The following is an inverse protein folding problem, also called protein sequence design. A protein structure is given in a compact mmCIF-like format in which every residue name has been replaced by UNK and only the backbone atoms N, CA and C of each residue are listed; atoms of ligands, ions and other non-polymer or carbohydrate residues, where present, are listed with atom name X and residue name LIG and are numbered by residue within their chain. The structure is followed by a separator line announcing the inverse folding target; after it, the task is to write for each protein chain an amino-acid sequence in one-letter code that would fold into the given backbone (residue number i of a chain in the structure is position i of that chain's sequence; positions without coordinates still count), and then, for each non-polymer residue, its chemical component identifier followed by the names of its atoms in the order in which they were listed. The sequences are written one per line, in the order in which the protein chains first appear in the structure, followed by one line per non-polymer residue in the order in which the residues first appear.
data_IF_264349508359
#
_entry.id   IF_264349508359
#
_cell.length_a   1.000
_cell.length_b   1.000
_cell.length_c   1.000
_cell.angle_alpha   90.00
_cell.angle_beta   90.00
_cell.angle_gamma   90.00
#
_symmetry.space_group_name_H-M   'P 1'
#
loop_
_entity.id
_entity.type
_entity.pdbx_description
1 polymer ?
#
# COMPACT_ATOMS: atom_id res chain seq x y z
N UNK A 1 -5.64 -5.11 5.81
CA UNK A 1 -7.19 -5.28 5.97
C UNK A 1 -8.02 -4.79 4.48
N UNK A 2 -9.44 -5.14 4.07
CA UNK A 2 -10.13 -4.36 2.91
C UNK A 2 -10.71 -3.75 3.44
N UNK A 3 -11.07 -2.78 2.66
CA UNK A 3 -11.86 -1.53 2.89
C UNK A 3 -13.37 -1.95 3.89
N UNK A 4 -13.75 -1.14 5.14
CA UNK A 4 -14.73 -1.85 6.19
C UNK A 4 -14.45 -2.87 6.49
N UNK A 5 -13.14 -3.06 7.00
CA UNK A 5 -12.42 -3.89 8.16
C UNK A 5 -11.92 -3.32 8.94
N UNK A 6 -12.11 -3.57 10.42
CA UNK A 6 -11.27 -2.54 11.49
C UNK A 6 -10.35 -3.76 11.80
N UNK A 7 -9.24 -3.77 12.66
CA UNK A 7 -8.20 -4.79 13.15
C UNK A 7 -8.98 -5.18 14.47
N UNK A 8 -9.82 -4.59 15.41
CA UNK A 8 -10.35 -5.30 16.15
C UNK A 8 -10.88 -6.16 15.99
N UNK A 9 -12.18 -6.02 14.96
CA UNK A 9 -13.25 -6.65 14.57
C UNK A 9 -12.54 -8.16 14.16
N UNK A 10 -11.60 -8.08 12.86
CA UNK A 10 -10.45 -9.30 12.02
C UNK A 10 -9.73 -9.82 13.51
N UNK A 11 -9.11 -9.09 14.49
CA UNK A 11 -8.37 -10.12 15.72
C UNK A 11 -9.19 -10.89 16.61
N UNK A 12 -11.07 -10.36 16.84
CA UNK A 12 -12.27 -11.32 17.03
C UNK A 12 -11.93 -12.11 16.06
N UNK A 13 -13.06 -12.31 15.19
CA UNK A 13 -12.66 -13.12 14.33
C UNK A 13 -11.79 -14.26 14.23
N UNK A 14 -10.54 -14.00 13.97
CA UNK A 14 -9.55 -14.74 13.92
C UNK A 14 -9.36 -15.71 14.89
N UNK A 15 -9.36 -14.93 16.52
CA UNK A 15 -8.88 -15.62 17.62
C UNK A 15 -10.22 -16.31 17.73
N UNK A 16 -11.40 -16.38 17.35
CA UNK A 16 -12.64 -17.20 17.64
C UNK A 16 -12.60 -18.09 16.78
N UNK A 17 -12.36 -18.17 15.73
CA UNK A 17 -12.05 -19.12 14.71
C UNK A 17 -10.76 -20.28 14.76
N UNK A 18 -9.71 -19.97 14.98
CA UNK A 18 -8.77 -20.46 15.47
C UNK A 18 -8.89 -21.18 16.64
N UNK A 19 -9.89 -21.06 17.42
CA UNK A 19 -10.43 -21.50 19.13
C UNK A 19 -10.80 -22.52 18.91
N UNK A 20 -11.51 -22.10 17.87
CA UNK A 20 -13.05 -22.89 17.60
C UNK A 20 -12.62 -24.40 16.95
N UNK A 21 -11.66 -24.11 15.95
CA UNK A 21 -10.87 -25.06 15.18
C UNK A 21 -9.35 -25.91 16.02
N UNK A 22 -9.29 -25.04 16.96
CA UNK A 22 -8.24 -26.12 17.25
C UNK A 22 -8.15 -27.77 18.21
N UNK A 23 -7.88 -28.88 17.53
CA UNK A 23 -7.70 -29.93 17.99
C UNK A 23 -7.81 -29.97 19.90
N UNK A 24 -8.53 -30.81 20.45
CA UNK A 24 -8.59 -30.94 21.97
C UNK A 24 -7.08 -31.11 22.73
N UNK A 25 -6.23 -31.66 21.62
CA UNK A 25 -4.89 -31.90 22.45
C UNK A 25 -4.08 -30.55 22.26
N UNK A 26 -4.38 -29.76 21.98
CA UNK A 26 -3.66 -28.78 21.55
C UNK A 26 -4.21 -27.04 22.35
N UNK A 27 -3.26 -26.46 23.39
CA UNK A 27 -3.56 -24.90 23.59
C UNK A 27 -3.39 -23.81 22.35
N UNK A 28 -4.50 -23.45 21.72
CA UNK A 28 -4.05 -21.96 20.78
C UNK A 28 -4.19 -20.50 22.26
N UNK A 29 -3.18 -19.36 21.80
CA UNK A 29 -2.95 -18.69 22.49
C UNK A 29 -2.75 -17.72 21.05
N UNK A 30 -4.00 -16.57 20.37
CA UNK A 30 -3.68 -15.62 20.01
C UNK A 30 -3.33 -13.98 20.77
N UNK A 31 -2.15 -13.64 19.92
CA UNK A 31 -2.06 -12.49 20.56
C UNK A 31 -2.00 -11.55 19.54
N UNK A 32 -2.30 -10.55 19.47
CA UNK A 32 -2.56 -9.27 18.59
C UNK A 32 -1.39 -8.81 18.89
N UNK A 33 -0.50 -8.06 17.88
CA UNK A 33 0.45 -7.20 18.04
C UNK A 33 0.03 -5.95 17.97
N UNK A 34 -0.35 -5.23 16.57
CA UNK A 34 -0.75 -4.08 16.24
C UNK A 34 -1.24 -4.11 14.84
N UNK A 35 -2.61 -3.21 14.21
CA UNK A 35 -3.04 -3.46 13.28
C UNK A 35 -3.40 -2.05 12.71
N UNK A 36 -3.37 -1.81 11.89
CA UNK A 36 -3.86 -1.14 10.96
C UNK A 36 -4.68 -0.73 9.96
N UNK A 37 -5.40 0.23 9.81
CA UNK A 37 -6.84 1.01 9.20
C UNK A 37 -6.65 0.50 7.58
N UNK A 38 -7.24 -0.29 7.05
CA UNK A 38 -7.36 -0.06 5.51
C UNK A 38 -7.14 1.51 4.79
N UNK A 39 -6.51 1.24 3.95
CA UNK A 39 -6.34 2.72 3.24
C UNK A 39 -6.64 2.64 1.64
N UNK A 40 -7.48 3.45 0.87
CA UNK A 40 -7.77 3.71 -0.51
C UNK A 40 -7.81 4.99 -0.90
N UNK A 41 -7.17 5.32 -2.02
CA UNK A 41 -7.31 6.56 -2.36
C UNK A 41 -8.27 6.10 -3.78
N UNK A 42 -9.15 7.37 -4.08
CA UNK A 42 -9.66 7.07 -4.57
C UNK A 42 -9.73 7.77 -6.17
N UNK A 43 -9.67 7.09 -7.43
CA UNK A 43 -8.81 7.25 -8.58
C UNK A 43 -8.96 8.83 -8.93
N UNK A 44 -10.08 9.30 -8.79
CA UNK A 44 -10.36 10.82 -9.29
C UNK A 44 -9.89 11.77 -8.32
N UNK A 45 -9.08 11.19 -7.57
CA UNK A 45 -8.07 12.51 -6.73
C UNK A 45 -7.47 13.39 -7.61
N UNK A 46 -6.94 14.36 -7.05
CA UNK A 46 -5.90 15.48 -7.63
C UNK A 46 -4.39 14.61 -7.48
N UNK A 47 -4.17 14.32 -6.56
CA UNK A 47 -2.96 13.50 -6.16
C UNK A 47 -2.98 12.77 -6.67
N UNK A 48 -3.94 11.52 -6.91
CA UNK A 48 -3.97 10.41 -7.99
C UNK A 48 -3.65 10.48 -9.05
N UNK A 49 -4.37 11.76 -10.32
CA UNK A 49 -4.41 12.09 -11.68
C UNK A 49 -2.93 12.64 -11.01
N UNK A 50 -2.29 13.79 -10.45
CA UNK A 50 -0.96 14.16 -10.72
C UNK A 50 -0.10 13.04 -10.56
N UNK A 51 0.16 11.94 -10.21
CA UNK A 51 0.56 10.51 -9.83
C UNK A 51 0.81 10.25 -11.31
N UNK A 52 -0.30 9.64 -11.82
CA UNK A 52 -0.41 8.59 -12.86
C UNK A 52 -0.05 9.68 -14.17
N UNK A 53 0.02 10.90 -14.13
CA UNK A 53 0.63 11.42 -15.28
C UNK A 53 1.87 11.54 -15.02
N UNK A 54 2.15 11.74 -13.56
CA UNK A 54 4.50 12.00 -13.17
C UNK A 54 4.66 10.54 -14.45
N UNK A 55 4.03 9.53 -13.53
CA UNK A 55 4.53 8.00 -13.67
C UNK A 55 4.55 7.97 -15.35
N UNK A 56 3.49 8.43 -15.98
CA UNK A 56 2.87 8.06 -17.59
C UNK A 56 4.45 8.84 -18.28
N UNK A 57 4.53 10.43 -18.23
CA UNK A 57 6.05 10.95 -18.32
C UNK A 57 6.94 10.43 -18.39
N UNK A 58 6.91 10.00 -17.38
CA UNK A 58 8.45 9.39 -16.86
C UNK A 58 8.92 7.98 -17.40
N UNK A 59 8.05 7.21 -17.49
CA UNK A 59 8.04 5.84 -18.17
C UNK A 59 7.74 5.56 -19.36
N UNK A 60 6.98 6.27 -20.18
CA UNK A 60 6.63 6.64 -22.08
C UNK A 60 5.79 5.24 -22.09
N UNK A 61 4.50 4.80 -20.90
CA UNK A 61 3.77 3.80 -20.80
C UNK A 61 2.35 4.47 -20.29
N UNK A 62 0.90 4.16 -20.56
CA UNK A 62 0.12 3.68 -19.60
C UNK A 62 0.19 3.36 -18.20
N UNK A 63 -0.28 4.04 -17.18
CA UNK A 63 -0.14 3.71 -15.60
C UNK A 63 -1.75 2.94 -15.30
N UNK A 64 -1.42 1.53 -14.84
CA UNK A 64 -3.21 0.89 -14.56
C UNK A 64 -3.06 1.08 -13.27
N UNK A 65 -3.57 1.65 -12.35
CA UNK A 65 -4.07 1.95 -11.09
C UNK A 65 -4.41 0.02 -10.94
N UNK A 66 -4.00 -0.35 -9.46
CA UNK A 66 -4.17 -1.42 -9.07
C UNK A 66 -4.39 -1.17 -7.40
N UNK A 67 -5.11 -2.17 -6.80
CA UNK A 67 -5.00 -2.45 -5.03
C UNK A 67 -3.86 -3.53 -4.71
N UNK A 68 -3.12 -3.19 -3.65
CA UNK A 68 -1.99 -3.97 -3.32
C UNK A 68 -2.51 -4.46 -1.92
N UNK A 69 -2.67 -5.51 -1.05
CA UNK A 69 -2.55 -6.09 0.00
C UNK A 69 -1.30 -5.28 0.65
N UNK A 70 -0.31 -4.78 0.66
CA UNK A 70 0.78 -4.22 1.28
C UNK A 70 0.59 -3.47 2.89
N UNK A 71 1.52 -3.60 3.48
CA UNK A 71 1.22 -3.07 5.06
C UNK A 71 1.90 -1.43 5.20
N UNK A 72 1.31 -0.87 4.87
CA UNK A 72 2.14 0.45 4.68
C UNK A 72 0.74 1.25 6.03
N UNK A 73 0.88 0.89 7.13
CA UNK A 73 0.17 1.64 7.92
C UNK A 73 -0.41 3.03 7.93
N UNK A 74 0.85 3.53 7.59
CA UNK A 74 1.16 5.26 8.27
C UNK A 74 0.37 5.82 7.45
N UNK A 75 -0.17 5.19 5.96
CA UNK A 75 -0.58 6.13 5.22
C UNK A 75 -2.11 6.33 5.82
N UNK A 76 -3.03 5.47 5.95
CA UNK A 76 -4.02 5.87 6.94
C UNK A 76 -4.08 6.81 8.10
N UNK A 77 -2.87 6.64 8.59
CA UNK A 77 -2.98 7.59 9.63
C UNK A 77 -2.51 9.04 9.25
N UNK A 78 -1.49 9.40 8.21
CA UNK A 78 -1.46 10.76 7.69
C UNK A 78 -3.31 11.17 7.12
N UNK A 79 -3.56 10.21 6.95
CA UNK A 79 -5.30 10.75 6.63
C UNK A 79 -5.65 11.26 7.60
N UNK A 80 -5.93 10.15 8.57
CA UNK A 80 -6.20 10.48 9.82
C UNK A 80 -6.22 11.44 10.73
N UNK A 81 -5.04 12.48 10.79
CA UNK A 81 -4.33 12.75 11.71
C UNK A 81 -3.87 14.88 10.81
N UNK A 82 -3.89 14.12 9.61
CA UNK A 82 -3.04 15.50 8.74
C UNK A 82 -4.13 15.91 7.93
N UNK A 83 -5.23 15.05 7.55
CA UNK A 83 -6.60 14.88 6.33
C UNK A 83 -5.60 15.41 5.22
N UNK A 84 -4.13 14.89 4.79
CA UNK A 84 -3.74 14.63 3.63
C UNK A 84 -3.59 13.26 3.43
N UNK A 85 -4.13 13.18 2.06
CA UNK A 85 -4.05 12.06 0.93
C UNK A 85 -2.91 11.72 0.74
N UNK A 86 -2.77 9.75 0.92
CA UNK A 86 -1.28 9.87 0.44
C UNK A 86 -1.15 8.94 -0.48
N UNK A 87 -0.66 8.85 -1.80
CA UNK A 87 -0.41 8.83 -3.22
C UNK A 87 0.60 7.53 -3.23
N UNK A 88 0.30 6.32 -3.51
CA UNK A 88 1.21 5.25 -3.36
C UNK A 88 1.92 4.84 -4.86
N UNK A 89 2.94 5.35 -5.27
CA UNK A 89 4.05 5.03 -6.29
C UNK A 89 4.57 4.25 -6.28
N UNK A 90 4.38 2.96 -6.57
CA UNK A 90 5.74 2.04 -6.57
C UNK A 90 6.46 1.96 -8.03
N UNK A 91 8.10 1.71 -7.56
CA UNK A 91 8.52 1.47 -8.89
C UNK A 91 9.04 -0.10 -8.59
N UNK A 92 9.28 -0.91 -8.07
CA UNK A 92 9.80 -2.29 -7.86
C UNK A 92 8.48 -2.80 -8.98
N UNK A 93 9.33 -4.27 -9.15
CA UNK A 93 9.06 -5.21 -10.14
C UNK A 93 9.11 -6.50 -9.40
N UNK A 94 7.95 -7.45 -9.54
CA UNK A 94 7.89 -8.91 -8.87
C UNK A 94 9.29 -9.95 -9.19
N UNK A 95 10.09 -9.43 -10.63
CA UNK A 95 11.09 -10.08 -10.31
C UNK A 95 12.33 -9.38 -9.30
N UNK A 96 12.05 -8.69 -8.70
CA UNK A 96 13.05 -7.94 -7.88
C UNK A 96 13.18 -8.56 -6.40
N UNK A 97 12.33 -9.98 -6.45
CA UNK A 97 12.12 -10.71 -5.31
C UNK A 97 12.12 -9.70 -3.96
N UNK A 98 11.32 -8.71 -3.68
CA UNK A 98 10.83 -8.40 -2.79
C UNK A 98 10.93 -9.33 -1.26
N UNK A 99 11.65 -8.73 -0.30
CA UNK A 99 11.87 -9.79 0.92
C UNK A 99 12.11 -11.29 0.54
N UNK A 100 12.86 -11.38 -0.55
CA UNK A 100 13.61 -12.76 -0.53
C UNK A 100 15.12 -12.65 -0.61
N UNK A 101 15.59 -13.91 -0.68
CA UNK A 101 16.99 -13.73 -0.87
C UNK A 101 16.87 -13.51 -2.53
N UNK A 102 18.43 -12.94 -2.58
CA UNK A 102 18.57 -12.09 -3.71
C UNK A 102 18.12 -10.96 -4.59
N UNK A 103 17.37 -10.18 -3.47
CA UNK A 103 16.28 -8.90 -3.35
C UNK A 103 17.56 -7.91 -4.30
N UNK A 104 16.82 -7.34 -5.34
CA UNK A 104 17.40 -6.37 -6.10
C UNK A 104 16.48 -5.53 -6.72
N UNK A 105 16.53 -4.24 -7.49
CA UNK A 105 16.05 -3.15 -7.52
C UNK A 105 16.64 -2.46 -9.03
N UNK A 106 16.33 -2.76 -9.84
CA UNK A 106 16.81 -2.37 -11.57
C UNK A 106 16.88 -0.89 -11.28
N UNK A 107 18.23 -0.49 -11.72
CA UNK A 107 18.61 0.98 -11.58
C UNK A 107 17.69 1.50 -13.21
N UNK A 108 17.59 1.12 -13.79
CA UNK A 108 16.30 1.63 -14.80
C UNK A 108 15.13 2.62 -14.13
N UNK A 109 14.30 1.53 -13.25
CA UNK A 109 13.42 1.60 -12.75
C UNK A 109 13.43 2.51 -11.44
N UNK A 110 14.85 2.51 -10.84
CA UNK A 110 15.34 3.71 -10.31
C UNK A 110 15.32 5.18 -10.46
N UNK A 111 15.84 4.75 -11.49
CA UNK A 111 16.21 6.46 -12.25
C UNK A 111 14.99 6.91 -12.76
N UNK A 112 13.80 6.37 -13.31
CA UNK A 112 12.57 6.71 -13.52
C UNK A 112 11.63 7.29 -12.36
N UNK A 113 12.01 6.06 -11.52
CA UNK A 113 11.19 6.40 -9.98
C UNK A 113 11.95 8.39 -9.65
N UNK A 114 13.11 8.39 -9.64
CA UNK A 114 13.64 9.76 -9.49
C UNK A 114 13.05 10.65 -10.43
N UNK A 115 13.11 10.34 -11.65
CA UNK A 115 12.30 11.51 -12.84
C UNK A 115 11.05 11.50 -12.64
N UNK A 116 10.14 10.96 -12.17
CA UNK A 116 8.50 11.18 -11.70
C UNK A 116 8.83 11.83 -10.68
N UNK A 117 9.58 12.20 -9.38
CA UNK A 117 9.14 12.73 -8.64
C UNK A 117 8.56 14.65 -8.44
N UNK A 118 9.73 15.19 -9.54
CA UNK A 118 9.51 16.47 -10.26
C UNK A 118 8.12 16.74 -10.70
N UNK A 119 8.08 15.51 -11.66
CA UNK A 119 6.47 15.70 -12.58
C UNK A 119 5.73 15.41 -11.55
N UNK A 120 5.48 15.06 -10.80
CA UNK A 120 4.40 14.64 -9.82
C UNK A 120 4.09 16.51 -9.23
N UNK A 121 4.97 16.89 -8.69
CA UNK A 121 5.20 18.07 -7.80
C UNK A 121 4.22 19.13 -8.98
N UNK A 122 5.37 18.92 -10.40
CA UNK A 122 4.45 20.03 -11.80
C UNK A 122 3.00 19.81 -11.83
N UNK A 123 2.99 18.64 -11.96
CA UNK A 123 1.44 18.06 -12.51
C UNK A 123 0.43 18.73 -10.89
N UNK A 124 0.96 18.60 -10.00
CA UNK A 124 -0.15 18.27 -8.61
C UNK A 124 -0.42 20.31 -8.40
N UNK A 125 0.40 21.00 -8.88
CA UNK A 125 0.94 22.57 -8.47
C UNK A 125 -0.46 22.93 -9.58
N UNK A 126 -0.48 22.35 -11.14
CA UNK A 126 -1.20 22.49 -11.86
C UNK A 126 -2.69 22.72 -11.97
N UNK A 127 -3.01 21.34 -11.38
CA UNK A 127 -4.18 20.50 -11.17
C UNK A 127 -4.52 21.25 -9.96
#
# INVERSE_FOLDING_TARGET
LVPYQTPDEITEKFTKYFEKIAPKSVKVKVTPHHGGMPYVLESNTKEFQAAKKAMEKAFGKEVLPYRSGGSIPITSLFEKVLGAKSVLMGFGLDSDAIHSPNEHYGLYNYYKGIESIPYFFEFYAKG
#
